data_IF_209844568835
#
_entry.id   IF_209844568835
#
_cell.length_a   1.000
_cell.length_b   1.000
_cell.length_c   1.000
_cell.angle_alpha   90.00
_cell.angle_beta   90.00
_cell.angle_gamma   90.00
#
_symmetry.space_group_name_H-M   'P 1'
#
loop_
_entity.id
_entity.type
_entity.pdbx_description
1 polymer ?
#
# COMPACT_ATOMS: atom_id res chain seq x y z
N UNK A 1 -10.62 -22.10 -30.18
CA UNK A 1 -10.51 -22.65 -28.29
C UNK A 1 -9.80 -21.97 -27.58
N UNK A 2 -10.31 -21.41 -26.23
CA UNK A 2 -10.40 -20.61 -25.36
C UNK A 2 -10.68 -19.27 -25.19
N UNK A 3 -12.24 -19.31 -25.52
CA UNK A 3 -13.51 -18.06 -24.82
C UNK A 3 -14.36 -18.32 -23.94
N UNK A 4 -14.86 -19.63 -24.48
CA UNK A 4 -15.74 -20.32 -23.41
C UNK A 4 -15.99 -20.70 -22.33
N UNK A 5 -14.89 -21.34 -22.21
CA UNK A 5 -14.45 -22.06 -21.30
C UNK A 5 -13.86 -20.88 -19.85
N UNK A 6 -13.04 -19.61 -20.24
CA UNK A 6 -13.15 -18.86 -19.20
C UNK A 6 -14.43 -18.17 -18.95
N UNK A 7 -15.21 -17.83 -19.46
CA UNK A 7 -16.41 -17.33 -19.78
C UNK A 7 -17.46 -18.25 -19.15
N UNK A 8 -17.65 -19.30 -18.74
CA UNK A 8 -18.22 -20.27 -17.94
C UNK A 8 -17.36 -20.74 -16.45
N UNK A 9 -16.60 -20.74 -16.62
CA UNK A 9 -15.59 -20.72 -14.96
C UNK A 9 -15.95 -19.47 -13.95
N UNK A 10 -15.75 -18.53 -15.27
CA UNK A 10 -15.81 -16.70 -14.45
C UNK A 10 -17.19 -16.94 -13.69
N UNK A 11 -18.68 -17.46 -14.57
CA UNK A 11 -19.73 -17.47 -13.75
C UNK A 11 -19.94 -18.26 -12.88
N UNK A 12 -19.05 -19.78 -12.39
CA UNK A 12 -19.31 -20.52 -11.68
C UNK A 12 -18.36 -20.00 -10.54
N UNK A 13 -17.25 -19.53 -10.61
CA UNK A 13 -16.96 -18.97 -9.59
C UNK A 13 -16.84 -17.48 -9.18
N UNK A 14 -17.32 -16.91 -9.94
CA UNK A 14 -18.11 -15.82 -9.47
C UNK A 14 -19.08 -15.05 -9.57
N UNK A 15 -20.40 -15.85 -9.39
CA UNK A 15 -21.78 -15.26 -9.47
C UNK A 15 -22.17 -14.01 -9.05
N UNK A 16 -21.27 -13.92 -8.31
CA UNK A 16 -21.47 -12.02 -7.59
C UNK A 16 -20.71 -11.13 -9.05
N UNK A 17 -20.40 -11.48 -9.58
CA UNK A 17 -19.00 -10.18 -10.30
C UNK A 17 -18.46 -9.45 -9.47
N UNK A 18 -18.01 -10.06 -8.58
CA UNK A 18 -16.77 -9.84 -7.09
C UNK A 18 -15.53 -9.63 -7.66
N UNK A 19 -14.96 -10.10 -8.73
CA UNK A 19 -13.74 -10.03 -8.57
C UNK A 19 -13.62 -10.41 -10.20
N UNK A 20 -14.83 -10.02 -11.22
CA UNK A 20 -14.54 -9.93 -12.41
C UNK A 20 -15.65 -8.82 -13.24
N UNK A 21 -15.38 -7.92 -14.12
CA UNK A 21 -16.26 -6.94 -14.82
C UNK A 21 -16.77 -8.06 -15.74
N UNK A 22 -18.17 -8.36 -15.60
CA UNK A 22 -19.15 -9.36 -16.76
C UNK A 22 -19.77 -8.54 -17.73
N UNK A 23 -19.10 -7.21 -18.32
CA UNK A 23 -19.76 -6.73 -19.41
C UNK A 23 -19.10 -7.68 -20.06
N UNK A 24 -19.56 -8.07 -21.46
CA UNK A 24 -19.05 -8.86 -22.84
C UNK A 24 -18.75 -7.73 -23.46
N UNK A 25 -18.43 -8.15 -24.64
CA UNK A 25 -17.47 -7.35 -25.63
C UNK A 25 -18.39 -7.58 -26.89
N UNK A 26 -19.50 -8.57 -26.87
CA UNK A 26 -20.11 -8.99 -27.92
C UNK A 26 -21.42 -7.90 -28.23
N UNK A 27 -21.15 -7.01 -29.59
CA UNK A 27 -21.68 -5.96 -30.17
C UNK A 27 -21.24 -4.40 -29.68
N UNK A 28 -20.27 -4.34 -29.09
CA UNK A 28 -19.87 -3.06 -28.43
C UNK A 28 -18.93 -2.82 -30.08
N UNK A 29 -18.44 -1.34 -30.47
CA UNK A 29 -17.36 -0.72 -31.10
C UNK A 29 -16.05 -0.56 -30.85
N UNK A 30 -14.84 -0.96 -30.99
CA UNK A 30 -13.78 -0.98 -30.75
C UNK A 30 -13.33 0.49 -29.82
N UNK A 31 -14.40 1.53 -30.06
CA UNK A 31 -13.95 2.31 -28.87
C UNK A 31 -14.74 2.65 -27.67
N UNK A 32 -15.49 2.18 -27.48
CA UNK A 32 -16.72 1.78 -26.67
C UNK A 32 -15.59 0.59 -25.48
N UNK A 33 -14.86 -0.46 -26.58
CA UNK A 33 -14.23 -1.43 -25.44
C UNK A 33 -12.88 -1.01 -25.12
N UNK A 34 -11.88 -0.23 -25.90
CA UNK A 34 -10.94 0.80 -25.29
C UNK A 34 -11.64 1.29 -24.19
N UNK A 35 -12.71 2.44 -24.29
CA UNK A 35 -13.27 3.58 -23.19
C UNK A 35 -13.35 2.72 -21.94
N UNK A 36 -14.37 1.59 -21.81
CA UNK A 36 -14.13 0.11 -21.17
C UNK A 36 -12.80 0.00 -20.33
N UNK A 37 -11.98 -0.83 -21.24
CA UNK A 37 -10.85 -0.66 -19.86
C UNK A 37 -9.87 -0.08 -19.82
N UNK A 38 -9.98 1.46 -20.31
CA UNK A 38 -9.41 2.69 -19.16
C UNK A 38 -10.24 2.59 -18.37
N UNK A 39 -11.56 2.80 -17.87
CA UNK A 39 -12.24 2.83 -16.61
C UNK A 39 -12.71 2.05 -15.94
N UNK A 40 -12.58 0.80 -16.52
CA UNK A 40 -13.20 -0.33 -15.72
C UNK A 40 -12.24 -0.53 -14.01
N UNK A 41 -13.14 -0.75 -13.38
CA UNK A 41 -12.56 -0.82 -11.72
C UNK A 41 -11.89 -2.19 -11.52
N UNK A 42 -11.78 -2.97 -12.67
CA UNK A 42 -11.47 -4.90 -12.29
C UNK A 42 -9.19 -4.27 -13.28
N UNK A 43 -9.67 -3.56 -14.04
CA UNK A 43 -8.24 -3.26 -14.81
C UNK A 43 -7.21 -3.74 -13.99
N UNK A 44 -5.90 -3.74 -14.46
CA UNK A 44 -4.89 -3.99 -13.89
C UNK A 44 -3.88 -2.51 -13.85
N UNK A 45 -3.41 -2.00 -12.34
CA UNK A 45 -2.93 -0.86 -12.33
C UNK A 45 -1.74 -1.47 -11.59
N UNK A 46 -0.31 -0.79 -11.24
CA UNK A 46 0.62 -1.00 -11.23
C UNK A 46 0.75 0.09 -9.63
N UNK A 47 1.43 0.28 -8.61
CA UNK A 47 1.54 0.82 -7.78
C UNK A 47 2.40 1.65 -7.84
N UNK A 48 2.44 3.32 -7.96
CA UNK A 48 3.30 3.99 -8.36
C UNK A 48 4.08 4.41 -7.13
N UNK A 49 4.45 3.52 -5.62
CA UNK A 49 5.08 3.98 -5.22
C UNK A 49 6.79 3.60 -5.67
N UNK A 50 7.91 4.22 -5.71
CA UNK A 50 9.14 3.39 -5.92
C UNK A 50 9.63 2.61 -5.08
N UNK A 51 10.14 1.56 -5.84
CA UNK A 51 10.08 -0.10 -5.75
C UNK A 51 9.42 -0.82 -5.26
N UNK A 52 7.98 -0.21 -5.49
CA UNK A 52 7.00 -1.29 -5.21
C UNK A 52 6.68 -1.79 -6.89
N UNK A 53 6.60 -3.02 -7.16
CA UNK A 53 6.09 -3.73 -8.70
C UNK A 53 5.01 -4.82 -8.27
N UNK A 54 4.13 -4.21 -7.30
CA UNK A 54 2.70 -4.96 -7.33
C UNK A 54 1.72 -4.52 -8.38
N UNK A 55 0.92 -5.43 -8.76
CA UNK A 55 0.37 -5.54 -9.64
C UNK A 55 -1.58 -5.29 -8.77
N UNK A 56 -2.49 -5.06 -9.02
CA UNK A 56 -3.87 -5.08 -8.72
C UNK A 56 -5.31 -5.10 -9.64
N UNK A 57 -5.90 -5.09 -8.81
CA UNK A 57 -7.17 -4.48 -9.98
C UNK A 57 -7.30 -2.71 -9.68
N UNK A 58 -7.60 -1.62 -10.30
CA UNK A 58 -7.95 -0.60 -9.83
C UNK A 58 -8.80 -0.20 -8.85
N UNK A 59 -9.78 -1.20 -8.42
CA UNK A 59 -10.69 -1.40 -7.68
C UNK A 59 -10.07 -1.89 -5.67
N UNK A 60 -8.71 -2.34 -5.59
CA UNK A 60 -8.40 -2.47 -4.56
C UNK A 60 -6.67 -1.87 -4.28
N UNK A 61 -6.98 -0.60 -4.80
CA UNK A 61 -5.72 0.10 -5.12
C UNK A 61 -5.22 1.05 -3.85
N UNK A 62 -6.79 1.43 -3.61
CA UNK A 62 -6.53 2.16 -1.85
C UNK A 62 -6.42 1.14 -0.58
N UNK A 63 -6.81 -0.36 -1.01
CA UNK A 63 -6.17 -0.85 -0.02
C UNK A 63 -5.10 -1.53 0.19
N UNK A 64 -4.29 -1.35 -1.22
CA UNK A 64 -2.54 -1.81 -1.32
C UNK A 64 -2.23 -0.82 -0.51
N UNK A 65 -2.38 0.67 -1.04
CA UNK A 65 -1.92 2.21 -0.52
C UNK A 65 -2.38 1.82 1.11
N UNK A 66 -2.83 1.33 2.12
CA UNK A 66 -3.13 1.05 3.01
C UNK A 66 -1.80 0.61 3.68
N UNK A 67 -1.09 -0.52 2.97
CA UNK A 67 -0.70 -1.47 2.94
C UNK A 67 0.74 -1.56 2.72
N UNK A 68 1.29 -0.71 1.69
CA UNK A 68 2.21 -0.59 0.63
C UNK A 68 3.49 -0.62 1.55
N UNK A 69 4.55 -1.07 1.71
CA UNK A 69 5.51 -1.24 2.21
C UNK A 69 6.38 -0.03 1.91
N UNK A 70 6.64 0.22 0.68
CA UNK A 70 7.44 0.80 -0.35
C UNK A 70 6.87 2.79 -0.27
N UNK A 71 5.66 2.77 0.56
CA UNK A 71 5.02 3.97 0.36
C UNK A 71 5.63 4.69 1.38
N UNK A 72 6.27 6.33 1.19
CA UNK A 72 6.53 7.17 2.06
C UNK A 72 5.76 7.87 3.22
N UNK A 73 5.93 7.70 4.47
CA UNK A 73 5.27 7.65 5.70
C UNK A 73 5.93 8.77 6.26
N UNK A 74 4.96 9.64 7.40
CA UNK A 74 5.72 10.27 8.24
C UNK A 74 6.86 9.47 9.73
N UNK A 75 7.05 9.79 10.31
CA UNK A 75 7.64 8.75 11.59
C UNK A 75 6.38 9.08 12.74
N UNK A 76 6.38 7.63 13.16
CA UNK A 76 5.40 7.39 13.89
C UNK A 76 5.60 8.35 15.27
N UNK A 77 6.93 8.58 15.38
CA UNK A 77 7.05 9.63 17.02
C UNK A 77 7.07 11.01 16.53
N UNK A 78 6.95 10.95 15.30
CA UNK A 78 6.40 12.58 14.97
C UNK A 78 7.86 13.65 14.93
N UNK A 79 8.63 12.84 14.34
CA UNK A 79 10.71 13.10 14.54
C UNK A 79 10.15 14.29 13.30
N UNK A 80 9.68 14.76 12.32
CA UNK A 80 9.36 15.76 11.38
C UNK A 80 10.45 14.68 9.87
N UNK A 81 10.60 13.44 9.59
CA UNK A 81 11.41 12.21 9.46
C UNK A 81 10.30 11.89 8.36
N UNK A 82 10.22 11.93 6.85
CA UNK A 82 9.25 10.86 6.24
C UNK A 82 10.75 10.18 5.41
N UNK A 83 9.90 8.65 5.77
CA UNK A 83 10.17 7.03 4.99
C UNK A 83 9.55 6.31 4.64
N UNK A 84 10.01 5.01 4.03
CA UNK A 84 9.50 4.06 3.50
C UNK A 84 8.87 3.55 4.56
N UNK A 85 7.55 2.45 4.60
CA UNK A 85 7.01 2.18 5.67
C UNK A 85 8.22 0.95 6.23
N UNK A 86 8.88 0.47 5.12
CA UNK A 86 9.40 -1.12 5.87
C UNK A 86 10.88 -0.08 6.50
N UNK A 87 11.11 1.07 6.29
CA UNK A 87 12.22 1.47 6.77
C UNK A 87 12.20 1.36 8.44
N UNK A 88 10.63 1.96 9.18
CA UNK A 88 10.17 2.76 9.93
C UNK A 88 10.58 1.68 11.16
N UNK A 89 10.86 0.70 11.41
CA UNK A 89 11.61 0.10 12.50
C UNK A 89 12.74 0.53 12.89
N UNK A 90 13.67 0.21 11.64
CA UNK A 90 15.05 0.58 11.84
C UNK A 90 15.45 1.84 12.16
N UNK A 91 14.52 2.51 11.57
CA UNK A 91 14.43 4.36 11.95
C UNK A 91 14.73 4.49 13.48
N UNK A 92 12.93 4.07 14.14
CA UNK A 92 13.14 4.12 15.22
C UNK A 92 13.66 3.07 16.58
N UNK A 93 13.98 2.46 15.89
CA UNK A 93 15.50 1.81 16.75
C UNK A 93 16.83 2.33 16.15
N UNK A 94 17.30 3.00 15.90
CA UNK A 94 18.31 3.02 15.08
C UNK A 94 18.49 4.66 15.04
N UNK A 95 18.05 5.15 14.16
CA UNK A 95 18.59 7.02 13.44
C UNK A 95 17.33 7.70 14.05
N UNK A 96 16.35 7.23 14.96
CA UNK A 96 15.27 8.34 14.84
C UNK A 96 15.69 9.29 15.78
N UNK A 97 15.56 10.65 16.03
CA UNK A 97 16.13 11.95 16.92
C UNK A 97 15.22 11.71 18.09
N UNK A 98 13.81 11.46 18.01
CA UNK A 98 12.72 11.02 18.90
C UNK A 98 13.19 9.73 19.93
N UNK A 99 13.82 8.95 19.22
CA UNK A 99 13.90 7.51 20.11
C UNK A 99 14.68 7.91 21.60
N UNK A 100 13.79 7.06 22.84
CA UNK A 100 13.87 7.44 23.95
C UNK A 100 15.48 6.80 23.94
N UNK A 101 16.13 7.74 25.56
CA UNK A 101 17.45 7.05 25.91
C UNK A 101 17.11 7.23 27.06
N UNK A 102 18.16 6.39 27.59
CA UNK A 102 18.34 6.42 29.23
C UNK A 102 18.86 7.63 30.23
N UNK A 103 17.59 8.01 31.10
CA UNK A 103 18.66 9.54 31.72
C UNK A 103 19.88 9.42 32.58
N UNK A 104 21.34 9.51 31.76
CA UNK A 104 22.61 9.68 32.69
C UNK A 104 21.89 9.55 34.12
N UNK A 105 21.37 10.04 34.79
CA UNK A 105 21.12 9.91 36.36
C UNK A 105 19.84 8.92 36.70
N UNK A 106 19.74 7.72 35.95
CA UNK A 106 18.57 6.59 36.21
C UNK A 106 19.42 6.14 37.48
N UNK A 107 20.71 5.76 37.27
CA UNK A 107 21.22 5.32 38.91
C UNK A 107 21.57 6.17 40.29
N UNK A 108 20.69 7.34 40.08
CA UNK A 108 20.04 7.76 41.30
C UNK A 108 18.85 8.38 41.89
N UNK A 109 18.25 7.76 40.52
CA UNK A 109 16.42 7.59 40.57
C UNK A 109 15.90 7.82 39.64
N UNK A 110 16.22 9.04 38.60
CA UNK A 110 15.75 9.24 37.79
C UNK A 110 15.08 8.76 36.85
N UNK A 111 13.43 8.79 36.67
CA UNK A 111 12.34 8.32 35.92
C UNK A 111 11.95 9.51 33.94
N UNK A 112 12.71 10.65 34.58
CA UNK A 112 11.98 11.14 33.24
C UNK A 112 12.37 10.67 31.85
N UNK A 113 11.53 10.41 31.04
CA UNK A 113 12.02 10.19 29.60
C UNK A 113 12.65 11.19 28.99
N UNK A 114 13.77 11.14 28.10
CA UNK A 114 14.59 11.48 27.50
C UNK A 114 14.76 11.29 25.79
N UNK A 115 14.42 12.01 25.06
CA UNK A 115 15.07 11.89 23.78
C UNK A 115 16.44 12.30 22.94
N UNK A 116 16.69 11.79 22.04
CA UNK A 116 17.89 11.78 21.75
C UNK A 116 18.17 13.62 20.96
N UNK A 117 16.94 14.41 20.33
CA UNK A 117 17.26 15.62 20.89
C UNK A 117 16.95 16.62 21.93
N UNK A 118 16.57 16.29 23.05
CA UNK A 118 16.69 16.51 24.24
C UNK A 118 18.02 16.90 25.01
N UNK A 119 19.25 16.15 24.30
CA UNK A 119 20.66 15.84 25.20
C UNK A 119 21.41 17.31 24.53
N UNK A 120 22.27 17.72 25.16
CA UNK A 120 23.03 18.80 24.92
C UNK A 120 24.10 18.39 24.11
#
# INVERSE_FOLDING_TARGET
>A
CRGGVCAELLRKFDPGRQWHCGLGFDGLLPEQVEKHLLECTFRPVGCLNAGCHALFSARYADEHDAVCEHKVVACERGCGEQLCRFAMREHLDGSCGLKPVACPFLFVGCISPRSRLDLP
#
